data_IF_482751918578
#
_entry.id   IF_482751918578
#
_cell.length_a   1.000
_cell.length_b   1.000
_cell.length_c   1.000
_cell.angle_alpha   90.00
_cell.angle_beta   90.00
_cell.angle_gamma   90.00
#
_symmetry.space_group_name_H-M   'P 1'
#
loop_
_entity.id
_entity.type
_entity.pdbx_description
1 polymer ?
#
# COMPACT_ATOMS: atom_id res chain seq x y z
N UNK A 1 -2.55 74.09 20.59
CA UNK A 1 -1.23 74.00 19.77
C UNK A 1 -1.39 72.16 19.30
N UNK A 2 -1.66 72.28 17.84
CA UNK A 2 -1.07 71.99 16.69
C UNK A 2 -0.05 70.90 16.94
N UNK A 3 0.20 69.83 16.11
CA UNK A 3 1.26 69.18 15.49
C UNK A 3 2.10 68.14 16.62
N UNK A 4 2.24 66.76 16.17
CA UNK A 4 2.24 66.08 14.73
C UNK A 4 2.23 64.59 14.63
N UNK A 5 0.82 64.32 14.03
CA UNK A 5 1.17 63.11 13.20
C UNK A 5 2.45 62.67 12.81
N UNK A 6 3.31 61.51 13.29
CA UNK A 6 3.96 60.72 11.66
C UNK A 6 3.66 59.32 11.80
N UNK A 7 3.13 58.39 10.79
CA UNK A 7 2.74 57.81 10.26
C UNK A 7 4.24 56.58 10.48
N UNK A 8 4.61 55.46 10.74
CA UNK A 8 4.96 54.69 10.11
C UNK A 8 4.47 54.00 9.09
N UNK A 9 4.59 53.40 7.96
CA UNK A 9 4.47 52.78 7.37
C UNK A 9 4.61 51.27 7.05
N UNK A 10 3.99 50.94 7.98
CA UNK A 10 4.54 48.95 7.57
C UNK A 10 4.70 48.99 6.03
N UNK A 11 6.24 48.42 5.62
CA UNK A 11 6.42 47.98 4.33
C UNK A 11 5.62 46.23 4.94
N UNK A 12 4.64 45.63 4.01
CA UNK A 12 4.72 44.18 4.09
C UNK A 12 5.55 43.89 2.80
N UNK A 13 6.45 43.26 2.81
CA UNK A 13 7.35 42.21 2.11
C UNK A 13 6.81 41.14 1.88
N UNK A 14 5.44 41.50 1.12
CA UNK A 14 5.24 39.80 0.34
C UNK A 14 6.21 39.62 -0.69
N UNK A 15 6.66 38.21 0.47
CA UNK A 15 7.58 37.74 -0.22
C UNK A 15 7.48 36.64 -1.06
N UNK A 16 7.25 36.67 -2.57
CA UNK A 16 6.90 35.65 -3.79
C UNK A 16 7.12 34.64 -3.72
N UNK A 17 6.41 33.59 -4.01
CA UNK A 17 6.57 32.27 -3.86
C UNK A 17 7.36 31.92 -5.28
N UNK A 18 8.42 32.32 -5.11
CA UNK A 18 9.42 32.38 -6.85
C UNK A 18 10.71 31.23 -6.61
N UNK A 19 10.83 31.03 -5.25
CA UNK A 19 11.91 29.87 -5.65
C UNK A 19 11.60 28.47 -5.49
N UNK A 20 10.45 27.76 -5.07
CA UNK A 20 9.91 26.63 -5.38
C UNK A 20 9.58 25.82 -6.74
N UNK A 21 10.14 26.54 -7.85
CA UNK A 21 10.18 25.56 -8.77
C UNK A 21 11.31 25.66 -10.30
N UNK A 22 12.74 26.21 -9.61
CA UNK A 22 13.71 25.86 -10.35
C UNK A 22 14.24 24.66 -9.56
N UNK A 23 14.13 23.37 -9.23
CA UNK A 23 14.33 22.14 -9.26
C UNK A 23 13.89 20.99 -10.06
N UNK A 24 12.87 21.37 -10.55
CA UNK A 24 12.16 19.90 -11.68
C UNK A 24 12.77 19.91 -13.08
N UNK A 25 13.36 20.62 -13.60
CA UNK A 25 13.87 20.94 -15.01
C UNK A 25 15.45 20.02 -15.48
N UNK A 26 15.72 18.94 -14.43
CA UNK A 26 16.46 18.01 -14.69
C UNK A 26 16.20 16.47 -14.86
N UNK A 27 14.83 16.28 -15.37
CA UNK A 27 14.44 15.17 -15.06
C UNK A 27 14.98 15.55 -17.06
N UNK A 28 15.93 14.27 -17.80
CA UNK A 28 16.38 13.85 -19.15
C UNK A 28 14.76 13.19 -19.76
N UNK A 29 14.58 14.04 -20.82
CA UNK A 29 13.72 13.46 -21.94
C UNK A 29 13.65 11.53 -22.18
N UNK A 30 14.00 11.14 -20.94
CA UNK A 30 13.52 9.11 -21.51
C UNK A 30 12.31 9.07 -21.06
N UNK A 31 12.00 8.18 -21.87
CA UNK A 31 10.02 7.89 -21.46
C UNK A 31 10.42 7.24 -20.22
N UNK A 32 9.79 7.62 -19.14
CA UNK A 32 9.53 7.53 -17.94
C UNK A 32 9.41 6.18 -17.63
N UNK A 33 9.82 4.81 -17.73
CA UNK A 33 9.81 3.69 -17.41
C UNK A 33 8.49 3.12 -16.00
N UNK A 34 7.43 3.48 -16.22
CA UNK A 34 6.43 3.46 -15.04
C UNK A 34 6.24 1.78 -14.29
N UNK A 35 6.79 0.83 -14.87
CA UNK A 35 6.41 -0.24 -14.39
C UNK A 35 7.92 -0.66 -13.89
N UNK A 36 8.92 -0.18 -13.84
CA UNK A 36 10.00 -0.33 -13.42
C UNK A 36 10.11 -0.77 -11.76
N UNK A 37 9.21 -0.39 -11.02
CA UNK A 37 9.28 -0.82 -9.67
C UNK A 37 9.09 -2.41 -9.44
N UNK A 38 7.81 -2.82 -10.57
CA UNK A 38 7.41 -4.03 -10.80
C UNK A 38 8.24 -4.97 -11.14
N UNK A 39 9.26 -5.00 -11.32
CA UNK A 39 10.53 -5.82 -11.97
C UNK A 39 11.21 -6.04 -10.96
N UNK A 40 11.59 -4.99 -9.71
CA UNK A 40 12.42 -5.20 -8.84
C UNK A 40 12.32 -6.77 -8.35
N UNK A 41 11.52 -7.70 -8.13
CA UNK A 41 11.89 -8.88 -7.46
C UNK A 41 12.73 -9.35 -8.40
N UNK A 42 12.33 -9.32 -9.45
CA UNK A 42 12.92 -10.38 -10.99
C UNK A 42 14.44 -9.73 -11.31
N UNK A 43 14.40 -8.71 -11.17
CA UNK A 43 15.98 -8.08 -11.71
C UNK A 43 16.85 -7.45 -10.18
N UNK A 44 16.48 -7.07 -9.33
CA UNK A 44 17.15 -6.87 -8.07
C UNK A 44 17.08 -7.56 -6.70
N UNK A 45 16.10 -8.27 -6.28
CA UNK A 45 15.79 -8.52 -5.14
C UNK A 45 16.43 -9.95 -5.28
N UNK A 46 17.63 -10.14 -4.44
CA UNK A 46 17.85 -12.01 -4.35
C UNK A 46 17.17 -12.45 -3.45
N UNK A 47 16.79 -13.80 -4.01
CA UNK A 47 16.33 -14.72 -2.98
C UNK A 47 17.20 -15.65 -2.28
N UNK A 48 17.19 -15.51 -1.23
CA UNK A 48 18.03 -15.61 0.13
C UNK A 48 18.23 -17.19 -0.47
N UNK A 49 17.37 -18.27 -1.03
CA UNK A 49 17.66 -19.48 -1.02
C UNK A 49 19.15 -19.55 -2.21
N UNK A 50 18.71 -19.48 -3.22
CA UNK A 50 19.39 -19.41 -4.57
C UNK A 50 20.47 -18.47 -4.43
N UNK A 51 20.70 -17.36 -4.08
CA UNK A 51 21.52 -16.24 -4.38
C UNK A 51 20.95 -15.52 -5.72
N UNK A 52 20.01 -15.66 -6.69
CA UNK A 52 19.59 -15.10 -7.88
C UNK A 52 18.08 -14.29 -7.29
N UNK A 53 17.66 -13.78 -8.56
CA UNK A 53 16.58 -13.03 -8.26
C UNK A 53 15.56 -13.91 -8.51
N UNK A 54 14.51 -13.14 -8.45
CA UNK A 54 13.24 -14.50 -8.26
C UNK A 54 12.45 -14.69 -9.99
N UNK A 55 12.38 -16.07 -10.39
CA UNK A 55 11.11 -16.26 -11.52
C UNK A 55 9.81 -15.42 -11.58
N UNK A 56 9.41 -14.88 -12.71
CA UNK A 56 8.39 -14.37 -12.44
C UNK A 56 6.99 -15.29 -12.16
N UNK A 57 7.00 -16.61 -12.40
CA UNK A 57 6.11 -17.18 -11.68
C UNK A 57 5.87 -17.22 -10.17
N UNK A 58 7.16 -16.82 -9.62
CA UNK A 58 7.25 -16.66 -7.96
C UNK A 58 5.77 -15.60 -7.35
N UNK A 59 5.78 -14.98 -8.21
CA UNK A 59 4.90 -14.06 -7.76
C UNK A 59 3.30 -13.82 -8.20
N UNK A 60 3.08 -15.18 -8.67
CA UNK A 60 1.71 -16.00 -8.97
C UNK A 60 0.89 -16.56 -7.77
N UNK A 61 0.15 -15.86 -7.51
CA UNK A 61 -0.61 -16.55 -6.17
C UNK A 61 -1.05 -18.08 -6.21
N UNK A 62 -1.15 -18.85 -5.54
CA UNK A 62 -1.42 -20.55 -5.75
C UNK A 62 -2.75 -20.51 -5.71
N UNK A 63 -3.13 -20.00 -5.10
CA UNK A 63 -4.75 -20.42 -4.84
C UNK A 63 -5.32 -20.41 -6.15
N UNK A 64 -5.97 -21.58 -6.48
CA UNK A 64 -6.30 -21.88 -7.97
C UNK A 64 -8.07 -21.64 -7.71
N UNK A 65 -8.42 -20.96 -6.96
CA UNK A 65 -10.19 -20.93 -6.98
C UNK A 65 -10.21 -19.95 -7.21
N UNK A 66 -9.33 -18.68 -7.48
CA UNK A 66 -8.96 -17.17 -7.98
C UNK A 66 -9.11 -17.11 -9.27
N UNK A 67 -9.69 -16.46 -9.89
CA UNK A 67 -9.65 -16.33 -11.14
C UNK A 67 -8.12 -15.37 -11.50
N UNK A 68 -8.07 -15.66 -13.01
CA UNK A 68 -6.52 -15.66 -13.46
C UNK A 68 -5.59 -14.37 -13.35
N UNK A 69 -6.60 -13.13 -13.61
CA UNK A 69 -6.24 -11.94 -13.73
C UNK A 69 -6.29 -11.09 -11.88
N UNK A 70 -6.70 -11.88 -10.88
CA UNK A 70 -6.80 -11.79 -9.48
C UNK A 70 -5.24 -12.67 -9.20
N UNK A 71 -5.38 -13.82 -9.41
CA UNK A 71 -4.28 -14.60 -9.34
C UNK A 71 -2.70 -13.78 -9.57
N UNK A 72 -2.69 -13.03 -10.86
CA UNK A 72 -1.53 -12.59 -11.31
C UNK A 72 -1.30 -11.29 -10.36
N UNK A 73 -1.77 -11.16 -9.58
CA UNK A 73 -1.59 -10.04 -8.17
C UNK A 73 -0.94 -10.18 -7.60
N UNK A 74 0.53 -9.37 -7.55
CA UNK A 74 1.55 -9.18 -6.10
C UNK A 74 1.70 -7.67 -6.11
N UNK A 75 2.53 -7.62 -5.08
CA UNK A 75 2.97 -6.20 -4.22
C UNK A 75 4.14 -6.53 -3.89
N UNK A 76 4.92 -5.08 -4.90
CA UNK A 76 6.48 -5.06 -4.17
C UNK A 76 6.54 -3.62 -3.06
N UNK A 77 6.90 -3.75 -1.51
CA UNK A 77 7.46 -2.64 -1.23
C UNK A 77 8.95 -2.35 -1.71
N UNK A 78 9.66 -1.37 -1.69
CA UNK A 78 10.77 -0.63 -2.04
C UNK A 78 10.61 0.06 -0.96
N UNK A 79 11.83 -0.10 0.21
CA UNK A 79 11.66 0.53 1.56
C UNK A 79 13.25 1.02 1.10
N UNK A 80 14.03 1.00 0.21
CA UNK A 80 15.27 1.79 -0.34
C UNK A 80 14.91 3.34 -0.06
N UNK A 81 15.45 4.87 0.50
CA UNK A 81 14.90 6.28 0.04
C UNK A 81 16.06 6.51 0.06
N UNK A 82 17.34 6.28 -0.62
CA UNK A 82 18.55 6.97 -1.35
C UNK A 82 18.51 5.70 -2.66
N UNK A 83 18.65 6.33 -3.80
CA UNK A 83 19.37 5.98 -4.95
C UNK A 83 20.53 5.62 -5.06
N UNK A 84 21.35 4.83 -5.98
CA UNK A 84 22.59 4.71 -6.37
C UNK A 84 23.60 5.73 -6.02
N UNK A 85 23.49 6.55 -6.25
CA UNK A 85 24.26 8.20 -6.39
C UNK A 85 24.63 8.55 -4.43
N UNK A 86 23.47 7.55 -3.89
CA UNK A 86 23.57 8.23 -2.30
C UNK A 86 22.46 9.62 -2.64
N UNK A 87 21.58 9.84 -3.11
CA UNK A 87 20.84 11.26 -2.75
C UNK A 87 19.77 10.47 -2.87
N UNK A 88 18.94 11.04 -1.55
CA UNK A 88 17.30 10.45 -1.46
C UNK A 88 16.71 10.74 -2.51
N UNK A 89 15.34 10.27 -2.91
CA UNK A 89 14.47 9.33 -3.76
C UNK A 89 13.37 10.40 -4.27
N UNK A 90 12.77 11.13 -3.50
CA UNK A 90 11.53 11.41 -3.28
C UNK A 90 10.39 10.88 -3.72
N UNK A 91 9.43 11.29 -3.90
CA UNK A 91 8.36 10.00 -4.23
C UNK A 91 7.12 10.93 -5.02
N UNK A 92 6.42 10.18 -6.06
CA UNK A 92 5.38 10.46 -6.23
C UNK A 92 4.34 9.51 -6.36
N UNK A 93 3.27 8.87 -5.88
CA UNK A 93 2.20 8.48 -6.34
C UNK A 93 1.76 8.25 -7.43
N UNK A 94 1.11 7.32 -7.94
CA UNK A 94 0.84 6.87 -9.48
C UNK A 94 -0.73 5.88 -9.27
N UNK A 95 -1.43 6.31 -9.03
CA UNK A 95 -2.77 5.57 -9.79
C UNK A 95 -3.63 5.75 -10.94
N UNK A 96 -3.58 4.02 -11.59
CA UNK A 96 -4.37 4.23 -12.28
C UNK A 96 -5.47 4.30 -12.16
N UNK A 97 -6.25 4.74 -13.44
CA UNK A 97 -7.69 5.12 -13.71
C UNK A 97 -8.69 3.89 -13.08
N UNK A 98 -9.79 4.26 -12.74
CA UNK A 98 -10.60 2.91 -12.39
C UNK A 98 -11.14 2.17 -13.96
N UNK A 99 -11.13 2.79 -14.90
CA UNK A 99 -11.69 1.89 -15.88
C UNK A 99 -10.51 1.40 -16.83
N UNK A 100 -9.23 1.64 -16.23
CA UNK A 100 -7.92 0.83 -16.55
C UNK A 100 -7.93 -0.53 -16.31
N UNK A 101 -8.08 -0.75 -15.10
CA UNK A 101 -8.37 -1.64 -13.99
C UNK A 101 -8.60 -3.14 -14.62
N UNK A 102 -8.07 -4.30 -14.49
CA UNK A 102 -8.20 -5.64 -14.87
C UNK A 102 -10.02 -6.05 -14.58
N UNK A 103 -9.97 -5.42 -13.65
CA UNK A 103 -11.36 -6.22 -12.63
C UNK A 103 -12.54 -5.71 -14.11
N UNK A 104 -12.37 -4.07 -14.86
CA UNK A 104 -13.56 -4.01 -15.71
C UNK A 104 -13.67 -4.07 -17.24
N UNK A 105 -13.02 -5.58 -17.71
CA UNK A 105 -12.80 -5.28 -19.07
C UNK A 105 -13.74 -4.75 -20.35
N UNK A 106 -15.34 -5.66 -19.58
CA UNK A 106 -16.37 -5.68 -19.89
C UNK A 106 -17.35 -4.10 -20.17
N UNK A 107 -17.07 -3.95 -18.75
CA UNK A 107 -17.75 -2.25 -19.03
C UNK A 107 -17.12 -1.46 -19.16
N UNK A 108 -15.50 -1.43 -19.43
CA UNK A 108 -14.78 -0.66 -20.24
C UNK A 108 -14.77 -0.42 -21.56
N UNK A 109 -15.42 -1.50 -22.27
CA UNK A 109 -15.77 -2.33 -23.93
C UNK A 109 -16.98 -1.71 -23.73
N UNK A 110 -18.15 -1.21 -22.95
CA UNK A 110 -19.41 -1.34 -22.95
C UNK A 110 -19.04 0.34 -23.03
N UNK A 111 -18.44 1.14 -21.97
CA UNK A 111 -18.17 2.54 -21.52
C UNK A 111 -18.17 3.33 -23.36
N UNK A 112 -17.21 2.21 -23.88
CA UNK A 112 -16.44 3.26 -24.67
C UNK A 112 -17.39 2.70 -25.82
N UNK A 113 -17.92 1.82 -26.47
CA UNK A 113 -19.45 1.24 -27.43
C UNK A 113 -20.21 2.43 -27.45
N UNK A 114 -20.78 2.84 -26.01
CA UNK A 114 -21.50 3.41 -25.83
C UNK A 114 -21.50 5.30 -25.65
N UNK A 115 -20.06 5.62 -25.79
CA UNK A 115 -19.34 7.16 -25.31
C UNK A 115 -20.07 7.58 -24.11
N UNK A 116 -19.84 7.15 -23.03
CA UNK A 116 -20.60 7.20 -21.81
C UNK A 116 -19.41 7.34 -20.81
N UNK A 117 -19.42 7.72 -19.96
CA UNK A 117 -18.53 7.71 -18.40
C UNK A 117 -18.51 6.33 -17.65
N UNK A 118 -17.30 6.22 -17.31
CA UNK A 118 -17.50 4.40 -16.99
C UNK A 118 -17.96 4.55 -15.37
N UNK A 119 -18.19 5.50 -14.51
CA UNK A 119 -18.64 5.15 -13.25
C UNK A 119 -19.92 5.11 -13.15
N UNK A 120 -20.64 5.83 -14.58
CA UNK A 120 -21.83 6.12 -14.94
C UNK A 120 -22.74 4.54 -14.79
N UNK A 121 -22.21 4.00 -15.69
CA UNK A 121 -22.06 1.99 -15.80
C UNK A 121 -22.46 1.81 -13.94
N UNK A 122 -22.04 1.75 -12.76
CA UNK A 122 -22.71 1.65 -11.54
C UNK A 122 -24.07 2.02 -11.64
N UNK A 123 -24.90 2.75 -12.31
CA UNK A 123 -26.36 2.64 -11.93
C UNK A 123 -27.06 2.08 -13.24
N UNK A 124 -26.21 1.57 -13.91
CA UNK A 124 -27.22 0.65 -14.95
C UNK A 124 -27.90 -0.39 -14.90
N UNK A 125 -28.88 -0.63 -15.44
CA UNK A 125 -29.30 -2.16 -15.03
C UNK A 125 -28.85 -2.66 -15.99
N UNK A 126 -28.89 -3.95 -15.13
CA UNK A 126 -27.92 -5.45 -15.98
C UNK A 126 -28.74 -5.86 -17.45
N UNK A 127 -29.99 -6.02 -17.63
CA UNK A 127 -30.54 -6.07 -19.30
C UNK A 127 -30.28 -4.76 -20.02
N UNK A 128 -30.27 -3.74 -19.40
CA UNK A 128 -29.89 -2.64 -20.77
C UNK A 128 -28.58 -3.07 -21.02
N UNK A 129 -27.56 -3.72 -20.75
CA UNK A 129 -26.00 -3.65 -20.80
C UNK A 129 -25.86 -4.94 -21.38
N UNK A 130 -26.70 -5.99 -20.98
CA UNK A 130 -26.33 -7.18 -21.91
C UNK A 130 -26.98 -7.56 -23.37
N UNK A 131 -26.18 -8.24 -24.01
CA UNK A 131 -27.00 -8.35 -25.58
C UNK A 131 -27.66 -9.64 -25.03
N UNK A 132 -28.78 -9.59 -26.39
CA UNK A 132 -29.84 -10.82 -26.33
C UNK A 132 -29.14 -12.18 -26.20
N UNK A 133 -27.87 -12.35 -26.64
CA UNK A 133 -27.42 -13.43 -27.25
C UNK A 133 -26.17 -13.65 -26.32
N UNK A 134 -26.37 -13.28 -25.29
CA UNK A 134 -24.75 -13.19 -23.93
C UNK A 134 -25.28 -14.86 -23.50
N UNK A 135 -23.65 -15.46 -23.58
CA UNK A 135 -24.16 -17.12 -22.85
C UNK A 135 -24.25 -16.86 -21.04
N UNK A 136 -24.65 -17.55 -20.14
CA UNK A 136 -24.78 -17.36 -19.07
C UNK A 136 -23.81 -17.09 -18.09
N UNK A 137 -22.65 -17.70 -18.38
CA UNK A 137 -21.01 -17.30 -17.67
C UNK A 137 -21.12 -15.74 -18.30
N UNK A 138 -21.01 -15.62 -19.49
CA UNK A 138 -20.87 -13.88 -19.91
C UNK A 138 -21.65 -12.88 -18.68
N UNK A 139 -23.16 -13.29 -18.60
CA UNK A 139 -24.00 -12.60 -17.76
C UNK A 139 -23.89 -12.33 -15.85
N UNK A 140 -23.33 -13.37 -15.75
CA UNK A 140 -22.68 -13.90 -14.46
C UNK A 140 -21.29 -12.76 -14.30
N UNK A 141 -20.68 -12.54 -15.31
CA UNK A 141 -19.05 -12.05 -15.32
C UNK A 141 -19.54 -10.67 -15.69
N UNK A 142 -20.24 -10.10 -16.11
CA UNK A 142 -21.06 -8.87 -16.20
C UNK A 142 -21.68 -8.18 -14.85
N UNK A 143 -22.44 -9.15 -14.13
CA UNK A 143 -22.96 -8.77 -12.94
C UNK A 143 -21.86 -8.94 -12.19
N UNK A 144 -20.80 -9.67 -11.73
CA UNK A 144 -20.14 -9.20 -10.97
C UNK A 144 -19.03 -8.20 -11.33
N UNK A 145 -18.44 -7.52 -12.56
CA UNK A 145 -18.46 -6.49 -12.80
C UNK A 145 -19.29 -5.00 -12.33
N UNK A 146 -20.27 -5.52 -12.24
CA UNK A 146 -21.32 -3.89 -11.74
C UNK A 146 -21.49 -3.95 -10.42
N UNK A 147 -21.16 -4.95 -9.99
CA UNK A 147 -21.64 -5.40 -7.92
C UNK A 147 -20.21 -4.84 -7.87
N UNK A 148 -18.81 -5.15 -8.40
CA UNK A 148 -17.50 -4.78 -7.82
C UNK A 148 -16.69 -3.05 -8.38
N UNK A 149 -17.58 -2.63 -9.17
CA UNK A 149 -17.90 -1.04 -9.65
C UNK A 149 -18.21 -0.20 -7.96
N UNK A 150 -19.47 -0.74 -8.12
CA UNK A 150 -20.56 0.06 -7.21
C UNK A 150 -20.16 -0.29 -5.65
N UNK A 151 -19.28 -1.28 -5.53
CA UNK A 151 -18.58 -1.70 -4.09
C UNK A 151 -17.65 -0.94 -3.58
N UNK A 152 -16.36 -0.21 -5.21
CA UNK A 152 -15.57 0.33 -5.46
C UNK A 152 -15.82 2.04 -4.76
N UNK A 153 -17.09 2.52 -5.90
CA UNK A 153 -17.56 3.58 -5.35
C UNK A 153 -17.47 3.87 -4.71
N UNK A 154 -18.68 2.91 -3.31
CA UNK A 154 -19.25 3.39 -2.01
C UNK A 154 -17.80 3.33 -0.87
N UNK A 155 -16.73 2.17 -1.26
CA UNK A 155 -16.03 2.07 -0.19
C UNK A 155 -14.56 1.99 -0.35
N UNK A 156 -14.06 2.71 -1.45
CA UNK A 156 -13.32 2.87 -1.71
C UNK A 156 -13.16 4.79 -2.26
N UNK A 157 -13.70 4.77 -3.57
CA UNK A 157 -13.64 6.13 -4.27
C UNK A 157 -14.00 7.23 -3.54
N UNK A 158 -15.06 7.28 -2.43
CA UNK A 158 -15.40 8.39 -1.90
C UNK A 158 -14.18 8.61 -1.08
N UNK A 159 -13.58 7.99 -0.42
CA UNK A 159 -12.28 8.49 0.57
C UNK A 159 -10.79 9.44 -0.53
N UNK A 160 -10.96 8.82 -1.56
CA UNK A 160 -9.93 9.53 -3.13
C UNK A 160 -9.78 11.14 -2.50
N UNK A 161 -8.24 11.31 -2.47
CA UNK A 161 -7.25 12.39 -1.98
C UNK A 161 -6.63 12.61 -3.09
N UNK A 162 -6.11 14.01 -3.39
CA UNK A 162 -5.14 14.24 -4.36
C UNK A 162 -4.03 13.24 -4.15
N UNK A 163 -3.25 12.90 -5.34
CA UNK A 163 -1.90 12.12 -5.44
C UNK A 163 -1.09 12.87 -4.45
N UNK A 164 -0.65 11.88 -3.57
CA UNK A 164 0.75 12.81 -2.66
C UNK A 164 2.11 12.73 -3.68
N UNK A 165 2.73 13.92 -3.40
CA UNK A 165 4.21 14.36 -4.24
C UNK A 165 4.54 14.57 -2.87
N UNK A 166 5.97 13.83 -2.30
CA UNK A 166 6.95 14.82 -1.62
C UNK A 166 8.48 14.39 -2.58
N UNK A 167 9.11 15.66 -1.98
CA UNK A 167 10.14 16.04 -2.16
C UNK A 167 11.31 14.84 -1.38
N UNK A 168 12.90 14.69 -2.23
CA UNK A 168 13.58 14.08 -2.40
C UNK A 168 14.16 13.97 -0.27
N UNK A 169 13.70 15.41 0.17
CA UNK A 169 13.78 15.52 1.44
C UNK A 169 13.05 16.29 2.15
N UNK A 170 11.94 15.89 3.30
CA UNK A 170 11.12 16.17 3.95
C UNK A 170 11.03 16.33 5.47
N UNK A 171 11.34 17.45 5.86
CA UNK A 171 11.70 17.48 7.39
C UNK A 171 12.64 16.57 8.07
N UNK A 172 13.60 16.58 7.57
CA UNK A 172 15.18 15.98 7.17
C UNK A 172 15.30 14.74 7.59
N UNK A 173 13.94 14.08 6.94
CA UNK A 173 14.21 12.52 6.75
C UNK A 173 14.11 12.59 5.03
N UNK A 174 15.18 11.24 4.70
CA UNK A 174 15.38 10.84 3.30
C UNK A 174 14.03 10.39 3.19
N UNK A 175 13.35 10.45 1.41
CA UNK A 175 11.93 10.22 1.43
C UNK A 175 12.48 9.43 0.09
N UNK A 176 11.52 8.05 0.40
CA UNK A 176 11.84 7.46 -1.21
C UNK A 176 10.87 6.09 -1.16
N UNK A 177 10.17 5.77 0.14
CA UNK A 177 9.52 4.50 0.12
C UNK A 177 8.29 4.51 -0.06
N UNK A 178 8.35 3.28 -1.14
CA UNK A 178 6.82 3.17 -1.67
C UNK A 178 6.58 1.94 -1.78
N UNK A 179 5.01 1.58 -1.72
CA UNK A 179 4.23 0.20 -2.17
C UNK A 179 3.74 0.44 -3.17
N UNK A 180 4.33 -0.68 -4.02
CA UNK A 180 3.36 -0.83 -5.21
C UNK A 180 2.30 -2.20 -5.83
N UNK A 181 1.77 -2.06 -6.19
CA UNK A 181 0.88 -3.25 -6.55
C UNK A 181 0.80 -3.04 -8.12
N UNK A 182 0.96 -4.49 -8.25
CA UNK A 182 1.66 -5.08 -9.71
C UNK A 182 0.63 -5.60 -10.34
N UNK A 183 0.52 -5.95 -11.22
CA UNK A 183 -0.19 -7.30 -12.18
C UNK A 183 0.82 -7.72 -13.49
N UNK A 184 0.47 -9.24 -13.82
CA UNK A 184 1.28 -9.90 -14.82
C UNK A 184 0.05 -9.33 -16.00
N UNK A 185 0.28 -9.00 -16.78
CA UNK A 185 -0.20 -8.99 -17.88
C UNK A 185 0.64 -9.30 -19.02
N UNK A 186 0.03 -10.11 -19.90
CA UNK A 186 0.54 -10.79 -21.42
C UNK A 186 2.03 -11.36 -20.34
N UNK A 187 2.64 -11.78 -19.51
CA UNK A 187 3.56 -12.26 -19.35
C UNK A 187 4.52 -11.21 -19.15
N UNK A 188 4.10 -9.89 -18.65
CA UNK A 188 5.41 -8.91 -18.31
C UNK A 188 4.31 -8.12 -16.63
N UNK A 189 5.45 -7.73 -16.09
CA UNK A 189 5.11 -7.23 -14.92
C UNK A 189 4.34 -5.41 -15.19
N UNK A 190 3.56 -5.23 -14.67
CA UNK A 190 2.78 -4.15 -14.88
C UNK A 190 1.91 -3.17 -13.57
N UNK A 191 2.43 -1.77 -13.79
CA UNK A 191 2.04 -1.32 -12.27
C UNK A 191 0.52 -0.56 -12.37
N UNK A 192 -0.24 -1.12 -11.17
CA UNK A 192 -1.14 -0.66 -11.14
C UNK A 192 -1.56 0.68 -9.73
N UNK A 193 -0.93 0.93 -9.06
CA UNK A 193 -0.39 1.60 -7.76
C UNK A 193 0.74 1.78 -7.49
N UNK A 194 1.03 2.99 -7.28
CA UNK A 194 2.34 3.45 -6.30
C UNK A 194 1.77 4.05 -4.90
N UNK A 195 2.24 3.55 -3.74
CA UNK A 195 1.69 4.88 -2.80
C UNK A 195 2.71 5.13 -2.08
N UNK A 196 2.85 6.36 -1.55
CA UNK A 196 3.92 6.58 -0.40
C UNK A 196 3.52 5.79 0.65
N UNK A 197 4.53 5.02 1.12
CA UNK A 197 4.79 4.06 2.67
C UNK A 197 5.26 4.55 3.61
N UNK A 198 5.09 4.56 5.05
CA UNK A 198 6.33 4.40 5.84
C UNK A 198 6.18 3.29 6.72
N UNK A 199 7.61 2.70 6.40
CA UNK A 199 8.35 1.40 7.14
C UNK A 199 8.89 1.44 8.07
N UNK A 200 9.81 0.09 8.85
CA UNK A 200 10.58 0.24 9.62
C UNK A 200 11.53 1.43 10.01
N UNK A 201 11.72 2.63 11.58
CA UNK A 201 12.68 3.13 11.81
C UNK A 201 13.44 2.40 11.87
N UNK A 202 13.72 1.43 12.02
CA UNK A 202 15.23 0.27 12.74
C UNK A 202 15.58 0.16 11.34
N UNK A 203 17.35 0.11 11.69
CA UNK A 203 18.20 -0.43 10.26
C UNK A 203 17.69 -2.18 10.66
N UNK A 204 16.82 -2.40 9.47
CA UNK A 204 16.85 -3.61 9.09
C UNK A 204 18.16 -3.61 7.94
N UNK A 205 18.90 -3.95 8.84
CA UNK A 205 19.88 -4.84 7.50
C UNK A 205 19.38 -5.85 7.39
N UNK A 206 19.79 -5.79 6.24
CA UNK A 206 18.62 -7.19 5.19
C UNK A 206 19.52 -8.86 6.37
N UNK A 207 20.81 -8.71 6.74
CA UNK A 207 21.27 -9.93 7.67
C UNK A 207 20.29 -10.08 9.02
N UNK A 208 19.95 -9.30 8.89
CA UNK A 208 18.32 -9.09 10.97
C UNK A 208 17.37 -10.00 10.01
N UNK A 209 17.34 -10.09 9.42
CA UNK A 209 15.88 -10.85 8.39
C UNK A 209 14.63 -10.92 9.67
N UNK A 210 13.92 -9.13 9.66
CA UNK A 210 13.31 -9.03 10.33
C UNK A 210 12.35 -8.90 8.69
N UNK A 211 12.12 -8.46 7.98
CA UNK A 211 11.41 -8.39 6.63
C UNK A 211 11.77 -9.97 5.87
N UNK A 212 11.30 -10.78 5.36
CA UNK A 212 11.84 -11.94 4.34
C UNK A 212 11.92 -10.98 3.23
N UNK A 213 12.22 -11.50 1.94
CA UNK A 213 11.96 -11.21 0.47
C UNK A 213 11.25 -11.29 -0.51
N UNK A 214 10.43 -12.84 0.77
CA UNK A 214 8.59 -12.96 -0.06
C UNK A 214 8.29 -13.42 0.88
N UNK A 215 6.91 -12.28 1.33
CA UNK A 215 6.23 -12.96 1.95
C UNK A 215 4.77 -12.99 1.04
N UNK A 216 3.38 -13.47 2.26
CA UNK A 216 2.18 -13.75 1.54
C UNK A 216 1.19 -13.24 1.99
N UNK A 217 0.07 -12.55 1.34
CA UNK A 217 -0.57 -11.81 2.21
C UNK A 217 -2.40 -12.96 2.87
N UNK A 218 -1.65 -13.09 4.48
CA UNK A 218 -1.99 -14.34 5.35
C UNK A 218 -3.82 -14.20 5.42
N UNK A 219 -4.41 -12.47 5.97
CA UNK A 219 -5.58 -12.37 6.32
C UNK A 219 -5.67 -10.68 6.09
N UNK A 220 -6.79 -10.58 5.61
CA UNK A 220 -7.58 -9.37 4.79
C UNK A 220 -8.99 -8.66 5.79
N UNK A 221 -8.45 -7.71 6.71
CA UNK A 221 -9.11 -7.26 8.14
C UNK A 221 -9.96 -6.32 7.38
N UNK A 222 -11.06 -5.98 8.61
CA UNK A 222 -11.03 -4.44 8.28
C UNK A 222 -11.36 -3.37 8.82
N UNK A 223 -12.27 -2.22 8.70
CA UNK A 223 -11.67 -1.18 9.60
C UNK A 223 -13.22 -0.52 10.07
N UNK A 224 -13.19 0.07 11.37
CA UNK A 224 -14.87 0.48 12.07
C UNK A 224 -15.07 1.79 11.21
N UNK A 225 -14.26 2.73 10.16
CA UNK A 225 -14.86 3.62 9.40
C UNK A 225 -15.74 3.52 8.47
N UNK A 226 -16.12 2.11 8.29
CA UNK A 226 -17.29 2.33 7.10
C UNK A 226 -18.23 0.78 6.92
N UNK A 227 -18.90 0.80 7.55
CA UNK A 227 -19.91 -0.87 7.53
C UNK A 227 -19.53 -1.94 6.37
N UNK A 228 -19.63 -2.87 6.97
CA UNK A 228 -19.20 -3.97 6.44
C UNK A 228 -20.22 -4.54 5.57
N UNK A 229 -20.76 -4.77 4.25
CA UNK A 229 -21.88 -5.17 3.70
C UNK A 229 -21.97 -6.36 3.07
N UNK A 230 -23.42 -7.00 2.35
CA UNK A 230 -23.04 -7.81 1.34
C UNK A 230 -22.55 -8.11 0.75
N UNK A 231 -22.44 -6.81 -0.41
CA UNK A 231 -21.31 -6.99 -1.56
C UNK A 231 -19.94 -6.78 -0.92
N UNK A 232 -19.27 -6.54 0.30
CA UNK A 232 -18.03 -6.97 0.87
C UNK A 232 -17.44 -7.72 0.93
N UNK A 233 -18.99 -9.07 1.73
CA UNK A 233 -18.66 -10.56 1.72
C UNK A 233 -18.17 -11.15 0.32
N UNK A 234 -19.14 -10.85 -0.84
CA UNK A 234 -19.05 -11.17 -2.35
C UNK A 234 -17.36 -10.70 -3.01
N UNK A 235 -17.22 -9.84 -2.49
CA UNK A 235 -15.91 -9.18 -2.93
C UNK A 235 -14.81 -10.01 -2.02
N UNK A 236 -14.80 -10.67 -1.01
CA UNK A 236 -13.95 -10.84 -0.16
C UNK A 236 -13.87 -12.23 -0.58
N UNK A 237 -15.02 -12.88 -0.96
CA UNK A 237 -14.93 -14.37 -1.60
C UNK A 237 -13.83 -13.94 -2.88
N UNK A 238 -14.86 -12.97 -3.99
CA UNK A 238 -13.78 -13.32 -4.57
C UNK A 238 -12.07 -13.02 -5.18
N UNK A 239 -12.20 -12.07 -3.78
CA UNK A 239 -10.44 -12.03 -3.19
C UNK A 239 -9.41 -13.48 -3.06
N UNK A 240 -10.42 -14.46 -2.69
CA UNK A 240 -9.85 -15.36 -1.56
C UNK A 240 -10.06 -15.48 -0.11
N UNK A 241 -11.03 -15.07 0.32
CA UNK A 241 -11.65 -14.68 1.36
C UNK A 241 -11.15 -12.78 2.15
N UNK A 242 -11.54 -12.83 3.10
CA UNK A 242 -11.64 -11.54 3.99
C UNK A 242 -12.32 -11.99 5.06
N UNK A 243 -11.88 -10.81 6.62
CA UNK A 243 -13.41 -10.69 7.45
C UNK A 243 -13.54 -9.46 8.05
N UNK A 244 -14.61 -9.32 8.34
CA UNK A 244 -15.25 -8.28 9.02
C UNK A 244 -14.67 -7.87 10.29
N UNK A 245 -13.49 -8.58 10.69
CA UNK A 245 -12.68 -8.27 12.00
C UNK A 245 -11.81 -6.95 11.66
N UNK A 246 -11.91 -5.96 12.78
CA UNK A 246 -11.19 -4.96 13.13
C UNK A 246 -9.72 -5.44 14.13
N UNK A 247 -8.65 -5.53 13.21
CA UNK A 247 -7.47 -5.78 13.79
C UNK A 247 -6.91 -4.55 14.49
N UNK A 248 -6.62 -5.29 16.32
CA UNK A 248 -6.10 -4.19 17.28
C UNK A 248 -4.61 -4.27 17.63
N UNK A 249 -4.12 -3.51 17.46
CA UNK A 249 -2.19 -3.00 18.43
C UNK A 249 -2.61 -2.82 20.03
N UNK A 250 -2.24 -3.86 20.74
CA UNK A 250 -1.97 -3.86 21.97
C UNK A 250 -0.83 -2.75 22.34
N UNK A 251 -1.71 -1.49 23.63
CA UNK A 251 -0.81 -0.35 23.98
C UNK A 251 -1.41 0.04 24.89
N UNK A 252 -0.70 -1.06 25.68
CA UNK A 252 -0.85 -0.51 27.76
C UNK A 252 -1.68 -0.79 28.08
N UNK A 253 -2.43 -1.72 27.01
CA UNK A 253 -4.25 -1.45 28.13
C UNK A 253 -5.03 -0.32 27.36
N UNK A 254 -4.82 -0.08 26.30
CA UNK A 254 -5.45 1.41 25.36
C UNK A 254 -5.34 0.46 23.64
N UNK A 255 -5.88 -0.19 23.54
CA UNK A 255 -5.79 -0.99 22.23
C UNK A 255 -5.98 -0.03 20.98
N UNK A 256 -5.21 0.34 19.88
CA UNK A 256 -5.35 0.82 18.95
C UNK A 256 -5.71 0.17 17.78
N UNK A 257 -7.10 1.05 17.03
CA UNK A 257 -7.16 0.28 15.57
C UNK A 257 -6.65 -0.14 15.04
N UNK A 258 -5.90 -0.65 13.82
CA UNK A 258 -5.07 -0.92 12.50
C UNK A 258 -6.18 -0.84 11.89
N UNK A 259 -6.86 0.13 11.19
CA UNK A 259 -7.65 0.03 9.94
C UNK A 259 -7.11 -0.73 8.43
N UNK A 260 -8.17 -1.72 7.92
CA UNK A 260 -8.15 -2.43 6.47
C UNK A 260 -6.68 -3.10 6.88
N UNK A 261 -6.10 -3.86 7.96
CA UNK A 261 -4.89 -4.66 8.08
C UNK A 261 -5.32 -5.52 7.31
N UNK A 262 -4.05 -5.39 6.09
CA UNK A 262 -3.74 -6.65 5.89
C UNK A 262 -2.24 -7.16 5.90
N UNK A 263 -3.01 -8.50 7.17
CA UNK A 263 -1.28 -9.29 8.13
C UNK A 263 -0.74 -10.34 6.84
N UNK A 264 0.69 -10.25 6.74
CA UNK A 264 1.36 -10.59 5.81
C UNK A 264 2.47 -11.61 6.71
N UNK A 265 2.50 -13.13 6.25
CA UNK A 265 3.57 -13.42 6.98
C UNK A 265 5.18 -13.83 5.83
N UNK A 266 6.18 -14.47 6.28
CA UNK A 266 7.41 -14.93 5.60
C UNK A 266 6.42 -16.29 4.72
N UNK A 267 7.09 -16.02 3.51
CA UNK A 267 6.51 -17.25 2.74
C UNK A 267 6.96 -18.22 2.96
N UNK A 268 6.56 -19.64 2.78
CA UNK A 268 7.33 -21.10 3.28
C UNK A 268 8.67 -21.26 2.94
N UNK A 269 9.55 -21.68 4.47
CA UNK A 269 11.07 -21.79 4.25
C UNK A 269 11.88 -20.44 4.04
N UNK A 270 11.03 -18.97 4.06
CA UNK A 270 11.52 -17.87 4.37
C UNK A 270 11.42 -17.47 6.04
N UNK A 271 12.60 -16.97 6.61
CA UNK A 271 12.54 -16.26 8.34
C UNK A 271 12.28 -14.44 8.07
N UNK A 272 11.07 -14.23 9.04
CA UNK A 272 10.94 -12.88 9.54
C UNK A 272 9.77 -12.58 10.02
N UNK A 273 9.80 -11.51 10.92
CA UNK A 273 8.59 -11.13 11.59
C UNK A 273 7.06 -11.69 11.10
N UNK A 274 6.19 -12.01 12.03
CA UNK A 274 4.89 -12.52 12.24
C UNK A 274 3.71 -11.89 12.18
N UNK A 275 3.97 -10.34 13.31
CA UNK A 275 3.35 -9.51 13.78
C UNK A 275 2.92 -8.55 13.02
N UNK A 276 3.72 -8.41 11.50
CA UNK A 276 3.49 -6.88 10.48
C UNK A 276 2.40 -7.37 10.00
N UNK A 277 1.98 -6.23 9.46
CA UNK A 277 0.71 -6.06 8.24
C UNK A 277 0.81 -4.28 7.63
N UNK A 278 -0.07 -4.43 6.31
CA UNK A 278 -0.46 -3.26 6.05
C UNK A 278 -1.12 -2.74 6.44
N UNK A 279 -1.64 -1.43 6.80
CA UNK A 279 -2.66 -0.89 6.79
C UNK A 279 -2.70 0.65 7.10
N UNK A 280 -3.64 1.08 7.41
CA UNK A 280 -3.92 2.52 7.42
C UNK A 280 -3.00 2.88 8.47
N UNK A 281 -2.67 3.87 8.78
CA UNK A 281 -1.88 4.93 9.95
C UNK A 281 -2.88 4.95 11.35
N UNK A 282 -2.02 4.67 12.39
CA UNK A 282 -2.93 4.26 13.60
C UNK A 282 -2.18 5.01 14.73
N UNK A 283 -3.56 5.81 15.13
CA UNK A 283 -3.38 6.66 16.33
C UNK A 283 -3.01 7.55 15.95
N UNK A 284 -4.02 8.91 15.82
CA UNK A 284 -3.51 10.43 14.93
C UNK A 284 -3.05 10.66 15.56
N UNK A 285 -1.87 12.30 14.52
CA UNK A 285 -1.35 13.07 14.88
C UNK A 285 -0.24 13.28 13.63
N UNK A 286 0.84 12.19 13.66
CA UNK A 286 1.53 12.20 12.46
C UNK A 286 0.50 11.87 10.88
N UNK A 287 -0.25 13.01 10.39
CA UNK A 287 -0.84 13.08 9.42
C UNK A 287 -0.44 13.03 7.99
N UNK A 288 0.46 11.66 7.87
CA UNK A 288 0.90 11.47 6.40
C UNK A 288 2.43 12.89 6.60
N UNK A 289 2.73 13.15 7.53
CA UNK A 289 3.80 14.06 7.59
C UNK A 289 4.84 13.42 6.74
N UNK A 290 5.32 11.71 7.87
CA UNK A 290 6.45 11.43 7.51
C UNK A 290 6.54 10.05 6.53
N UNK A 291 5.04 9.87 6.01
CA UNK A 291 5.27 9.50 4.91
C UNK A 291 6.17 9.30 3.84
N UNK A 292 6.68 8.14 3.30
CA UNK A 292 7.82 7.95 2.80
C UNK A 292 9.19 7.86 3.25
N UNK A 293 9.25 8.39 4.47
CA UNK A 293 10.53 8.28 5.42
C UNK A 293 10.18 6.73 6.18
N UNK A 294 11.14 6.18 6.97
CA UNK A 294 11.86 4.88 7.50
C UNK A 294 11.27 5.60 8.63
N UNK A 295 10.10 5.54 9.29
CA UNK A 295 9.66 5.78 10.61
C UNK A 295 8.98 4.90 11.60
N UNK A 296 8.35 3.83 10.28
CA UNK A 296 7.40 3.01 11.30
C UNK A 296 8.07 1.95 12.50
N UNK A 297 7.06 1.35 13.36
CA UNK A 297 8.00 0.29 14.01
C UNK A 297 8.12 -1.14 13.61
N UNK A 298 7.33 -0.97 12.49
CA UNK A 298 7.58 -2.73 11.27
C UNK A 298 6.58 -2.94 10.60
N UNK A 299 4.94 -2.63 10.82
CA UNK A 299 4.27 -2.31 9.63
C UNK A 299 4.36 -1.26 8.70
N UNK A 300 3.95 -1.55 7.67
CA UNK A 300 3.93 -0.77 6.21
C UNK A 300 2.84 -0.06 6.65
N UNK A 301 2.82 1.38 6.54
CA UNK A 301 1.79 2.20 6.55
C UNK A 301 0.98 3.11 5.29
N UNK A 302 -0.29 3.26 5.24
CA UNK A 302 -0.54 4.38 4.45
C UNK A 302 -1.67 5.06 4.93
N UNK A 303 -2.13 6.19 3.82
CA UNK A 303 -2.97 7.02 3.97
C UNK A 303 -4.31 5.91 4.41
N UNK A 304 -5.44 7.09 4.73
CA UNK A 304 -6.86 6.47 4.61
C UNK A 304 -7.34 5.52 2.98
N UNK A 305 -7.08 6.65 2.18
CA UNK A 305 -7.56 6.01 0.68
C UNK A 305 -6.53 4.42 0.72
N UNK A 306 -5.25 4.86 0.47
CA UNK A 306 -4.64 4.04 -0.11
C UNK A 306 -4.95 2.93 0.71
N UNK A 307 -5.13 2.93 2.22
CA UNK A 307 -4.88 1.43 2.66
C UNK A 307 -6.33 0.78 2.38
N UNK A 308 -7.61 1.55 2.05
CA UNK A 308 -8.72 1.22 1.13
C UNK A 308 -8.59 0.09 0.09
N UNK A 309 -7.97 1.33 -0.62
CA UNK A 309 -8.09 0.38 -1.95
C UNK A 309 -6.96 -0.70 -2.03
N UNK A 310 -5.73 -0.60 -1.21
CA UNK A 310 -4.79 -2.14 -1.13
C UNK A 310 -6.06 -3.20 -0.82
N UNK A 311 -7.01 -3.03 0.77
CA UNK A 311 -7.49 -4.02 0.96
C UNK A 311 -8.50 -4.43 0.07
N UNK A 312 -9.08 -3.70 -0.52
CA UNK A 312 -9.49 -3.73 -1.62
C UNK A 312 -9.45 -4.35 -3.14
N UNK A 313 -7.96 -4.44 -3.33
CA UNK A 313 -7.28 -4.89 -4.85
C UNK A 313 -6.46 -5.94 -4.23
N UNK A 314 -5.78 -6.29 -3.31
CA UNK A 314 -5.32 -7.47 -2.94
C UNK A 314 -5.47 -8.58 -2.74
N UNK A 315 -5.06 -9.70 -2.94
CA UNK A 315 -6.39 -10.77 -3.11
C UNK A 315 -5.69 -11.66 -1.57
N UNK A 316 -6.06 -12.67 -0.77
CA UNK A 316 -5.68 -13.63 -0.05
C UNK A 316 -4.15 -14.46 -0.67
N UNK A 317 -3.37 -14.86 -0.15
CA UNK A 317 -2.13 -15.18 -0.34
C UNK A 317 -1.36 -14.40 -1.50
N UNK A 318 -1.66 -13.36 -2.20
CA UNK A 318 -1.19 -12.74 -3.23
C UNK A 318 0.04 -12.33 -2.51
N UNK A 319 1.31 -12.75 -3.25
CA UNK A 319 2.94 -12.28 -2.87
C UNK A 319 3.28 -11.35 -2.84
N UNK A 320 3.78 -10.57 -1.62
CA UNK A 320 4.54 -9.44 -1.30
C UNK A 320 6.01 -9.68 -1.22
N UNK A 321 6.93 -8.76 -1.97
CA UNK A 321 8.08 -8.91 -1.99
C UNK A 321 8.42 -7.59 -1.02
N UNK A 322 10.00 -7.36 -0.82
CA UNK A 322 10.05 -6.46 -0.18
C UNK A 322 11.75 -6.52 -0.18
N UNK A 323 11.49 -5.08 -0.62
CA UNK A 323 13.07 -4.94 -1.38
C UNK A 323 13.77 -3.70 -0.52
N UNK A 324 14.83 -4.35 0.15
CA UNK A 324 15.63 -3.27 0.99
C UNK A 324 16.98 -3.80 1.36
N UNK A 325 17.87 -2.69 0.92
CA UNK A 325 19.32 -2.69 0.81
C UNK A 325 20.07 -1.98 1.92
N UNK A 326 21.17 -2.56 2.55
CA UNK A 326 21.85 -1.51 3.11
C UNK A 326 22.01 -0.26 2.79
N UNK A 327 22.88 -0.23 1.36
CA UNK A 327 23.20 0.88 0.95
C UNK A 327 22.31 2.05 0.62
N UNK A 328 20.56 1.31 0.07
CA UNK A 328 19.57 2.11 0.04
C UNK A 328 18.94 2.75 0.65
N UNK A 329 19.23 2.26 2.24
CA UNK A 329 18.03 2.76 3.02
C UNK A 329 18.75 3.83 3.96
N UNK A 330 17.92 4.96 4.02
CA UNK A 330 18.83 5.79 4.56
C UNK A 330 17.67 6.58 5.86
N UNK A 331 18.00 6.64 6.72
CA UNK A 331 16.64 7.93 7.67
C UNK A 331 16.84 9.34 6.94
N UNK A 332 17.89 9.82 7.08
CA UNK A 332 17.76 11.42 7.06
C UNK A 332 18.70 11.73 5.90
N UNK A 333 18.39 12.68 5.54
CA UNK A 333 18.70 13.61 4.11
C UNK A 333 19.34 15.42 4.77
N UNK A 334 19.96 15.82 3.67
CA UNK A 334 20.03 17.24 3.87
C UNK A 334 19.35 17.98 2.91
N UNK A 335 18.53 18.91 3.03
CA UNK A 335 17.43 19.70 1.85
C UNK A 335 18.06 19.94 1.19
N UNK A 336 19.55 21.02 1.66
CA UNK A 336 19.68 21.15 0.80
C UNK A 336 20.58 21.11 -0.60
N UNK A 337 21.12 19.67 -0.56
CA UNK A 337 22.03 18.81 -1.55
C UNK A 337 21.00 17.78 -1.98
N UNK A 338 20.36 17.43 -0.88
CA UNK A 338 19.24 16.32 -1.04
C UNK A 338 19.79 15.02 -0.72
N UNK A 339 21.38 15.36 -0.68
CA UNK A 339 22.34 13.63 -0.58
C UNK A 339 21.69 13.24 1.11
N UNK A 340 21.72 11.69 0.82
CA UNK A 340 21.11 11.19 1.83
C UNK A 340 22.49 10.96 3.15
N UNK A 341 21.94 11.32 4.22
CA UNK A 341 22.80 11.04 5.59
C UNK A 341 22.99 9.81 6.32
N UNK A 342 24.29 9.16 6.59
CA UNK A 342 24.52 8.13 7.04
C UNK A 342 23.10 7.79 8.11
N UNK A 343 22.96 6.77 8.38
CA UNK A 343 21.96 6.32 9.39
C UNK A 343 22.80 6.46 10.75
N UNK A 344 22.26 7.18 11.42
CA UNK A 344 22.44 6.69 13.31
C UNK A 344 22.04 6.33 13.69
N UNK A 345 22.11 5.68 14.67
CA UNK A 345 21.44 4.27 15.05
C UNK A 345 20.65 5.26 15.77
N UNK A 346 19.78 5.00 16.15
CA UNK A 346 18.63 5.31 17.12
C UNK A 346 19.16 4.47 19.20
N UNK A 347 19.17 5.06 19.74
CA UNK A 347 19.89 4.24 21.16
C UNK A 347 18.58 2.92 20.79
N UNK A 348 18.96 1.69 21.17
CA UNK A 348 18.30 0.42 21.15
C UNK A 348 17.23 0.69 22.09
N UNK A 349 16.32 0.13 21.77
CA UNK A 349 14.92 0.04 22.14
C UNK A 349 14.64 -1.01 22.78
N UNK A 350 14.58 -1.13 24.06
CA UNK A 350 14.68 -2.89 25.04
C UNK A 350 13.14 -3.16 24.77
N UNK A 351 13.26 -4.07 23.08
CA UNK A 351 12.22 -4.89 23.17
C UNK A 351 11.59 -5.68 24.37
N UNK A 352 12.28 -6.04 25.07
CA UNK A 352 12.50 -7.05 26.13
C UNK A 352 11.34 -6.52 27.61
N UNK A 353 11.00 -5.20 27.36
CA UNK A 353 10.16 -4.69 28.35
C UNK A 353 8.61 -4.96 28.23
N UNK A 354 8.27 -6.04 27.50
CA UNK A 354 6.49 -6.42 27.69
C UNK A 354 6.58 -7.13 29.14
N UNK A 355 5.45 -6.42 29.87
CA UNK A 355 5.93 -7.02 31.40
C UNK A 355 5.00 -8.34 30.97
N UNK A 356 6.00 -9.16 31.71
CA UNK A 356 5.83 -10.56 31.72
C UNK A 356 4.32 -10.91 31.36
N UNK A 357 3.61 -11.75 30.24
CA UNK A 357 2.66 -11.99 29.73
C UNK A 357 2.48 -12.99 31.21
N UNK A 358 1.39 -12.98 31.68
CA UNK A 358 0.98 -14.04 32.60
C UNK A 358 0.75 -15.74 31.73
N UNK A 359 1.12 -16.58 31.64
CA UNK A 359 1.02 -17.71 31.40
C UNK A 359 -0.31 -17.80 30.88
N UNK A 360 -0.56 -18.38 29.71
CA UNK A 360 -2.58 -18.87 29.38
C UNK A 360 -2.85 -19.32 30.30
N UNK A 361 -3.66 -19.61 30.32
CA UNK A 361 -4.60 -20.45 31.55
C UNK A 361 -4.57 -21.79 30.56
N UNK A 362 -4.17 -23.32 30.94
CA UNK A 362 -4.57 -24.25 30.05
C UNK A 362 -5.92 -24.35 29.41
N UNK A 363 -5.83 -24.40 28.53
CA UNK A 363 -6.80 -24.84 27.45
C UNK A 363 -7.88 -26.33 28.66
N UNK A 364 -8.59 -25.80 29.06
CA UNK A 364 -9.46 -27.03 29.58
C UNK A 364 -10.38 -27.49 29.11
N UNK A 365 -9.81 -28.82 28.96
CA UNK A 365 -10.86 -29.76 27.89
C UNK A 365 -12.58 -29.52 28.21
N UNK A 366 -13.06 -29.36 27.80
CA UNK A 366 -14.68 -29.38 27.73
C UNK A 366 -14.75 -30.73 27.65
N UNK A 367 -14.97 -31.41 28.91
CA UNK A 367 -16.01 -32.56 29.14
C UNK A 367 -17.23 -32.41 27.80
N UNK A 368 -17.26 -33.15 26.86
CA UNK A 368 -18.61 -34.06 26.79
C UNK A 368 -19.30 -35.15 27.24
N UNK A 369 -20.08 -34.44 28.64
CA UNK A 369 -21.14 -35.25 29.06
C UNK A 369 -22.32 -35.13 28.76
N UNK A 370 -22.56 -36.37 28.02
CA UNK A 370 -24.16 -36.38 27.30
C UNK A 370 -24.98 -37.38 28.98
N UNK A 371 -26.41 -37.16 28.67
CA UNK A 371 -27.42 -37.71 29.47
C UNK A 371 -27.28 -36.51 30.61
N UNK A 372 -28.76 -36.18 30.55
CA UNK A 372 -29.95 -36.70 30.37
C UNK A 372 -31.23 -35.88 30.05
#
# INVERSE_FOLDING_TARGET
MRAMFSGFAALCLIASPAFAQSTINAMSSGKIDVDAPCRIPFEKLKDTKTGLPFELSAAINENDKLADNIRNRYVVADFNTADENGMCKGVKEYLSRIDQLSEFPRLRRIAAERDVEFTSLANADLATLTKSEETLESYEALANEIEDLKNYLAQVQRFQTDHIVKARVYNGYCVGQTLNFCEIQNGKPKLVYRFITSSSRWQQRPDNKYYAPINVIAKRNWSSDRRYTPADAKRDERMGGGVPHIAMFENGGNPIEMPNFLHFLPDKGYVGERANGIHQIAGGLDSGGTFGAPVSLGCVRLSKYQAKLARWWTPRQAKFFIYLETAGYRNYGDAKTAMARGYINPPPVDLTSHPNRPPEPPIGFFSLFSSR
#
